data_IF_753727036206
#
_entry.id   IF_753727036206
#
_cell.length_a   1.000
_cell.length_b   1.000
_cell.length_c   1.000
_cell.angle_alpha   90.00
_cell.angle_beta   90.00
_cell.angle_gamma   90.00
#
_symmetry.space_group_name_H-M   'P 1'
#
loop_
_entity.id
_entity.type
_entity.pdbx_description
1 polymer ?
#
# COMPACT_ATOMS: atom_id res chain seq x y z
N UNK A 1 38.04 69.86 1.84
CA UNK A 1 37.40 68.97 0.39
C UNK A 1 37.55 67.51 1.47
N UNK A 2 36.54 67.21 1.14
CA UNK A 2 36.25 65.97 1.98
C UNK A 2 35.87 65.04 1.07
N UNK A 3 36.42 64.12 1.02
CA UNK A 3 37.07 62.60 0.21
C UNK A 3 35.70 61.61 0.61
N UNK A 4 34.86 61.32 -0.30
CA UNK A 4 33.88 60.49 -0.21
C UNK A 4 34.29 59.71 -0.44
N UNK A 5 34.63 58.28 0.19
CA UNK A 5 35.49 56.51 0.28
C UNK A 5 33.79 55.78 -0.01
N UNK A 6 33.65 55.43 -1.93
CA UNK A 6 32.58 55.02 -1.94
C UNK A 6 33.08 53.05 -1.86
N UNK A 7 32.29 52.43 -0.55
CA UNK A 7 32.20 51.04 -0.60
C UNK A 7 31.59 50.39 -1.74
N UNK A 8 31.98 49.57 -2.35
CA UNK A 8 31.28 48.83 -3.28
C UNK A 8 31.27 47.28 -2.49
N UNK A 9 30.04 47.13 -2.48
CA UNK A 9 29.89 45.91 -1.77
C UNK A 9 29.68 45.04 -3.27
N UNK A 10 30.67 44.01 -3.41
CA UNK A 10 30.52 42.89 -4.25
C UNK A 10 29.84 42.16 -3.28
N UNK A 11 28.91 41.57 -3.73
CA UNK A 11 27.37 40.21 -3.56
C UNK A 11 27.64 39.31 -4.43
N UNK A 12 28.78 38.31 -4.10
CA UNK A 12 29.13 37.20 -4.48
C UNK A 12 27.61 36.09 -4.62
N UNK A 13 27.27 36.48 -5.95
CA UNK A 13 26.26 35.48 -6.09
C UNK A 13 26.59 34.00 -6.11
N UNK A 14 26.66 33.37 -5.25
CA UNK A 14 26.89 32.04 -4.76
C UNK A 14 25.53 31.49 -6.01
N UNK A 15 25.84 31.13 -7.10
CA UNK A 15 25.13 29.78 -7.87
C UNK A 15 24.86 28.88 -7.41
N UNK A 16 23.88 27.95 -7.21
CA UNK A 16 24.01 27.00 -6.52
C UNK A 16 25.20 25.40 -7.57
N UNK A 17 25.86 25.53 -6.74
CA UNK A 17 27.04 24.37 -7.68
C UNK A 17 26.18 22.71 -8.34
N UNK A 18 25.26 22.81 -9.51
CA UNK A 18 24.84 21.23 -9.49
C UNK A 18 25.60 20.78 -9.29
N UNK A 19 25.83 19.69 -8.43
CA UNK A 19 26.75 18.62 -8.31
C UNK A 19 26.51 17.79 -9.47
N UNK A 20 27.76 17.56 -10.44
CA UNK A 20 27.81 16.54 -11.71
C UNK A 20 27.34 15.16 -11.27
N UNK A 21 26.21 14.61 -11.74
CA UNK A 21 25.99 12.89 -11.48
C UNK A 21 27.29 12.08 -10.97
N UNK A 22 27.00 10.84 -10.29
CA UNK A 22 28.44 9.97 -10.36
C UNK A 22 28.19 9.80 -11.93
N UNK A 23 29.34 9.44 -12.78
CA UNK A 23 29.57 8.90 -13.83
C UNK A 23 28.90 7.51 -14.43
N UNK A 24 28.90 6.58 -13.37
CA UNK A 24 27.87 5.29 -13.59
C UNK A 24 26.02 5.33 -13.56
N UNK A 25 25.96 6.19 -12.67
CA UNK A 25 24.57 6.64 -12.47
C UNK A 25 24.47 7.23 -14.31
N UNK A 26 25.04 8.44 -14.69
CA UNK A 26 24.64 9.13 -15.93
C UNK A 26 24.80 7.76 -17.06
N UNK A 27 26.09 7.27 -17.00
CA UNK A 27 26.02 6.03 -18.21
C UNK A 27 24.86 4.76 -18.15
N UNK A 28 24.20 4.52 -16.77
CA UNK A 28 23.03 3.99 -16.98
C UNK A 28 21.89 4.88 -17.39
N UNK A 29 21.57 5.77 -17.17
CA UNK A 29 20.43 6.72 -17.49
C UNK A 29 20.40 6.66 -19.10
N UNK A 30 21.92 7.23 -19.58
CA UNK A 30 21.94 6.95 -20.99
C UNK A 30 22.16 5.49 -21.77
N UNK A 31 21.72 4.74 -21.11
CA UNK A 31 21.54 3.83 -21.97
C UNK A 31 20.07 3.08 -21.79
N UNK A 32 19.76 3.34 -20.69
CA UNK A 32 18.06 3.31 -20.24
C UNK A 32 17.35 4.67 -21.36
N UNK A 33 17.58 4.98 -22.13
CA UNK A 33 17.48 6.53 -22.81
C UNK A 33 16.06 7.70 -21.91
N UNK A 34 17.15 8.03 -21.22
CA UNK A 34 16.53 8.99 -19.66
C UNK A 34 17.52 9.99 -19.89
N UNK A 35 16.69 11.11 -20.12
CA UNK A 35 17.28 12.30 -20.56
C UNK A 35 17.43 12.76 -18.68
N UNK A 36 18.57 13.66 -18.43
CA UNK A 36 18.53 13.71 -17.27
C UNK A 36 17.59 15.00 -16.78
N UNK A 37 16.67 15.54 -17.36
CA UNK A 37 15.58 16.86 -17.58
C UNK A 37 13.85 15.36 -16.60
N UNK A 38 14.44 14.53 -17.29
CA UNK A 38 13.38 13.68 -16.60
C UNK A 38 13.78 12.69 -15.22
N UNK A 39 14.63 13.45 -14.83
CA UNK A 39 15.23 12.62 -13.08
C UNK A 39 15.53 13.63 -12.11
N UNK A 40 15.28 13.27 -11.07
CA UNK A 40 15.36 13.74 -9.88
C UNK A 40 16.16 13.10 -8.89
N UNK A 41 17.17 13.85 -8.17
CA UNK A 41 18.30 12.88 -7.38
C UNK A 41 18.43 13.71 -5.97
N UNK A 42 18.40 13.41 -5.13
CA UNK A 42 18.91 13.93 -3.83
C UNK A 42 19.29 12.99 -2.67
N UNK A 43 20.30 13.32 -2.34
CA UNK A 43 21.41 12.29 -1.35
C UNK A 43 21.82 13.41 -0.24
N UNK A 44 21.69 12.76 1.28
CA UNK A 44 22.02 13.65 2.17
C UNK A 44 22.28 12.30 3.42
N UNK A 45 23.50 12.48 4.22
CA UNK A 45 23.91 12.42 5.29
C UNK A 45 22.91 12.52 6.64
N UNK A 46 22.94 11.89 7.41
CA UNK A 46 21.27 12.23 8.59
C UNK A 46 22.03 13.05 9.59
N UNK A 47 23.06 13.13 9.63
CA UNK A 47 24.11 13.87 10.38
C UNK A 47 24.97 15.31 9.88
N UNK A 48 24.56 15.61 8.43
CA UNK A 48 25.34 16.91 8.05
C UNK A 48 23.25 17.45 7.14
N UNK A 49 23.91 18.32 7.17
CA UNK A 49 22.60 19.95 6.82
C UNK A 49 22.72 20.07 5.37
N UNK A 50 24.02 20.18 4.24
CA UNK A 50 24.12 19.97 3.15
C UNK A 50 24.04 18.42 2.11
N UNK A 51 23.09 18.27 1.06
CA UNK A 51 23.14 17.57 0.80
C UNK A 51 24.54 17.07 -0.20
N UNK A 52 24.76 15.63 0.13
CA UNK A 52 26.37 15.10 -1.04
C UNK A 52 25.68 14.88 -2.50
N UNK A 53 24.85 15.18 -2.94
CA UNK A 53 23.59 15.10 -3.97
C UNK A 53 22.89 15.28 -4.39
N UNK A 54 22.52 16.58 -5.30
CA UNK A 54 21.39 17.37 -5.49
C UNK A 54 20.99 17.41 -7.25
N UNK A 55 20.42 16.69 -7.98
CA UNK A 55 20.17 17.53 -9.33
C UNK A 55 18.79 17.48 -9.32
N UNK A 56 18.26 18.19 -10.07
CA UNK A 56 16.90 18.60 -10.02
C UNK A 56 15.61 18.56 -8.77
N UNK A 57 16.31 18.40 -7.21
CA UNK A 57 16.20 17.91 -6.57
C UNK A 57 14.79 18.53 -6.18
N UNK A 58 14.55 19.81 -6.62
CA UNK A 58 13.45 20.70 -6.10
C UNK A 58 12.38 20.64 -6.72
N UNK A 59 12.52 19.61 -8.01
CA UNK A 59 11.01 19.43 -8.78
C UNK A 59 10.11 18.53 -8.44
N UNK A 60 9.08 18.93 -8.44
CA UNK A 60 7.90 18.16 -8.29
C UNK A 60 7.72 17.20 -9.18
N UNK A 61 7.57 15.78 -8.90
CA UNK A 61 7.51 14.58 -9.60
C UNK A 61 7.01 13.94 -9.09
N UNK A 62 6.09 13.04 -10.54
CA UNK A 62 5.14 12.18 -9.75
C UNK A 62 5.85 10.85 -8.85
N UNK A 63 5.72 10.27 -7.73
CA UNK A 63 6.80 9.34 -6.99
C UNK A 63 6.39 8.13 -6.97
N UNK A 64 5.33 7.98 -7.89
CA UNK A 64 4.70 6.51 -8.00
C UNK A 64 4.71 6.02 -6.57
N UNK A 65 4.37 4.68 -6.32
CA UNK A 65 3.89 3.71 -4.65
C UNK A 65 5.17 4.33 -3.47
N UNK A 66 6.41 5.65 -3.66
CA UNK A 66 7.16 6.03 -2.89
C UNK A 66 6.35 6.94 -1.84
N UNK A 67 5.45 7.40 -2.57
CA UNK A 67 4.45 8.55 -1.77
C UNK A 67 3.74 7.67 -0.38
N UNK A 68 3.93 5.91 -0.78
CA UNK A 68 3.43 5.82 0.70
C UNK A 68 4.39 5.86 2.19
N UNK A 69 5.74 6.13 1.56
CA UNK A 69 6.68 6.74 2.45
C UNK A 69 6.44 7.92 3.38
N UNK A 70 5.80 9.25 2.91
CA UNK A 70 5.10 10.15 3.59
C UNK A 70 3.73 10.02 4.56
N UNK A 71 2.51 8.78 3.86
CA UNK A 71 1.35 8.42 4.17
C UNK A 71 1.96 7.56 5.18
N UNK A 72 2.98 6.78 5.75
CA UNK A 72 3.31 5.25 6.78
C UNK A 72 3.91 6.35 7.61
N UNK A 73 4.64 7.53 7.35
CA UNK A 73 5.43 8.33 8.44
C UNK A 73 4.32 9.41 8.77
N UNK A 74 3.52 10.28 8.05
CA UNK A 74 2.60 10.44 8.97
C UNK A 74 1.57 9.92 10.05
N UNK A 75 1.40 8.85 9.17
CA UNK A 75 0.22 7.83 10.04
C UNK A 75 0.85 7.29 11.31
N UNK A 76 2.60 6.84 11.67
CA UNK A 76 2.91 6.44 12.55
C UNK A 76 3.69 7.53 13.97
N UNK A 77 3.69 8.52 13.26
CA UNK A 77 3.76 9.64 14.24
C UNK A 77 2.51 10.74 14.60
N UNK A 78 1.48 10.57 14.04
CA UNK A 78 -0.09 11.45 14.46
C UNK A 78 -0.32 10.20 15.29
N UNK A 79 -1.15 8.57 14.84
CA UNK A 79 -1.52 7.48 15.85
C UNK A 79 -0.90 6.74 16.22
N UNK A 80 0.41 7.11 16.44
CA UNK A 80 1.29 6.00 17.21
C UNK A 80 1.23 4.63 16.21
N UNK A 81 2.79 4.09 16.77
CA UNK A 81 2.80 2.64 16.29
C UNK A 81 1.77 1.26 16.94
N UNK A 82 1.18 1.89 18.34
CA UNK A 82 0.47 0.74 18.97
C UNK A 82 -0.82 1.31 18.44
N UNK A 83 -1.29 2.04 17.90
CA UNK A 83 -2.93 2.51 17.23
C UNK A 83 -3.61 0.79 16.67
N UNK A 84 -5.02 0.65 16.53
CA UNK A 84 -5.21 -0.37 16.19
C UNK A 84 -6.59 0.11 15.92
N UNK A 85 -7.22 -0.58 14.65
CA UNK A 85 -8.57 -0.62 14.52
C UNK A 85 -9.38 -1.38 15.02
N UNK A 86 -10.70 -0.88 15.48
CA UNK A 86 -11.82 -1.90 15.98
C UNK A 86 -12.69 -2.85 14.42
N UNK A 87 -13.48 -3.59 14.62
CA UNK A 87 -14.58 -4.34 14.16
C UNK A 87 -15.44 -4.38 15.65
N UNK A 88 -16.70 -3.79 15.32
CA UNK A 88 -17.61 -4.40 16.41
C UNK A 88 -19.25 -4.76 15.51
N UNK A 89 -19.67 -5.84 16.41
CA UNK A 89 -20.70 -6.64 16.38
C UNK A 89 -22.06 -5.81 17.20
N UNK A 90 -23.19 -5.55 16.48
CA UNK A 90 -24.44 -5.41 17.48
C UNK A 90 -25.23 -5.92 17.04
N UNK A 91 -26.68 -5.63 18.12
CA UNK A 91 -27.95 -6.85 17.67
C UNK A 91 -28.87 -5.41 17.32
N UNK A 92 -29.98 -5.71 16.92
CA UNK A 92 -31.36 -4.85 16.95
C UNK A 92 -32.21 -5.97 17.65
N UNK A 93 -32.26 -6.84 18.14
CA UNK A 93 -33.05 -7.66 18.38
C UNK A 93 -32.77 -8.79 19.86
N UNK A 94 -33.68 -9.47 20.37
CA UNK A 94 -33.77 -9.91 21.27
C UNK A 94 -32.93 -11.37 20.75
N UNK A 95 -32.02 -11.83 21.77
CA UNK A 95 -31.10 -12.88 21.86
C UNK A 95 -31.94 -14.10 23.33
N UNK A 96 -32.54 -14.89 22.70
CA UNK A 96 -33.26 -15.83 23.85
C UNK A 96 -32.68 -17.61 23.19
N UNK A 97 -32.52 -18.64 24.37
CA UNK A 97 -32.18 -20.13 24.18
C UNK A 97 -31.07 -20.39 22.77
N UNK A 98 -30.28 -19.11 22.79
CA UNK A 98 -29.11 -18.88 21.47
C UNK A 98 -29.80 -18.78 20.62
N UNK A 99 -30.92 -17.89 20.36
CA UNK A 99 -31.62 -17.34 18.60
C UNK A 99 -31.42 -16.08 18.73
N UNK A 100 -31.19 -15.13 17.57
CA UNK A 100 -30.64 -13.62 17.81
C UNK A 100 -32.33 -13.16 16.79
N UNK A 101 -33.26 -12.96 17.97
CA UNK A 101 -34.65 -12.59 16.81
C UNK A 101 -34.24 -11.30 15.96
N UNK A 102 -33.76 -10.78 15.78
CA UNK A 102 -33.54 -9.61 15.20
C UNK A 102 -32.14 -9.61 14.08
N UNK A 103 -31.98 -8.67 13.64
CA UNK A 103 -30.71 -8.59 12.84
C UNK A 103 -29.17 -8.66 13.29
N UNK A 104 -28.04 -9.38 13.06
CA UNK A 104 -26.78 -9.28 13.62
C UNK A 104 -26.11 -7.79 12.40
N UNK A 105 -25.01 -7.13 13.05
CA UNK A 105 -25.10 -5.67 12.65
C UNK A 105 -23.16 -5.86 12.78
N UNK A 106 -22.60 -5.68 11.66
CA UNK A 106 -21.00 -4.96 11.78
C UNK A 106 -20.76 -4.19 11.28
N UNK A 107 -20.20 -3.36 12.23
CA UNK A 107 -19.68 -1.81 11.95
C UNK A 107 -17.75 -2.08 11.86
N UNK A 108 -17.44 -1.31 10.60
CA UNK A 108 -16.16 -1.61 10.49
C UNK A 108 -15.83 0.46 10.16
N UNK A 109 -14.13 0.02 10.88
CA UNK A 109 -13.63 1.06 11.05
C UNK A 109 -12.18 1.29 10.08
N UNK A 110 -12.35 0.88 8.95
CA UNK A 110 -11.06 0.85 8.19
C UNK A 110 -10.06 0.03 8.48
N UNK A 111 -10.15 -1.40 9.36
CA UNK A 111 -9.21 -2.13 9.50
C UNK A 111 -8.32 -2.23 8.25
N UNK A 112 -6.86 -2.47 7.91
CA UNK A 112 -6.60 -2.39 6.54
C UNK A 112 -6.31 -4.09 6.53
N UNK A 113 -6.12 -4.80 7.59
CA UNK A 113 -5.77 -6.06 7.33
C UNK A 113 -6.31 -7.29 8.09
N UNK A 114 -7.84 -6.92 8.31
CA UNK A 114 -8.89 -7.97 8.66
C UNK A 114 -9.23 -9.02 7.28
N UNK A 115 -9.09 -10.06 7.84
CA UNK A 115 -8.67 -11.52 7.15
C UNK A 115 -9.73 -12.19 7.52
N UNK A 116 -9.64 -13.17 7.15
CA UNK A 116 -10.41 -14.54 7.21
C UNK A 116 -10.40 -14.93 8.39
N UNK A 117 -8.98 -14.83 8.87
CA UNK A 117 -9.09 -15.61 10.49
C UNK A 117 -9.68 -14.64 11.16
N UNK A 118 -9.52 -13.04 11.05
CA UNK A 118 -10.01 -12.37 12.16
C UNK A 118 -11.82 -12.31 12.34
N UNK A 119 -12.00 -12.63 10.78
CA UNK A 119 -13.58 -12.39 11.27
C UNK A 119 -14.02 -14.24 11.30
N UNK A 120 -13.30 -15.08 11.09
CA UNK A 120 -13.27 -16.45 11.46
C UNK A 120 -13.42 -16.28 13.38
N UNK A 121 -12.70 -15.41 13.87
CA UNK A 121 -12.31 -15.24 15.75
C UNK A 121 -13.18 -14.35 16.06
N UNK A 122 -13.81 -13.77 14.85
CA UNK A 122 -14.89 -12.60 15.68
C UNK A 122 -16.49 -13.65 15.46
N UNK A 123 -16.36 -14.27 14.39
CA UNK A 123 -17.56 -15.06 14.29
C UNK A 123 -17.78 -16.26 16.17
N UNK A 124 -16.80 -16.98 16.17
CA UNK A 124 -16.44 -17.71 17.07
C UNK A 124 -16.40 -17.18 18.77
N UNK A 125 -16.36 -15.60 18.77
CA UNK A 125 -16.75 -15.03 19.85
C UNK A 125 -18.03 -15.08 20.13
N UNK A 126 -18.72 -14.52 18.64
CA UNK A 126 -20.54 -14.19 18.67
C UNK A 126 -20.79 -15.73 19.21
N UNK A 127 -20.47 -17.16 18.87
CA UNK A 127 -20.84 -18.64 18.73
C UNK A 127 -21.11 -18.50 20.59
N UNK A 128 -19.43 -18.55 21.24
CA UNK A 128 -19.11 -18.20 22.66
C UNK A 128 -19.98 -16.96 23.50
N UNK A 129 -20.61 -16.24 22.83
CA UNK A 129 -21.71 -15.88 23.36
C UNK A 129 -22.54 -16.46 23.37
N UNK A 130 -23.09 -17.47 22.62
CA UNK A 130 -24.38 -18.18 23.34
C UNK A 130 -25.41 -18.03 21.82
N UNK A 131 -25.12 -17.09 20.85
CA UNK A 131 -25.79 -17.27 19.56
C UNK A 131 -25.39 -18.12 18.94
N UNK A 132 -26.14 -19.21 18.35
CA UNK A 132 -26.32 -20.27 17.52
C UNK A 132 -27.17 -19.81 16.24
N UNK A 133 -27.96 -19.19 16.16
CA UNK A 133 -29.09 -18.94 15.07
C UNK A 133 -29.30 -17.62 15.33
N UNK A 134 -29.64 -16.97 14.00
CA UNK A 134 -29.41 -15.54 13.65
C UNK A 134 -30.79 -15.49 12.75
N UNK A 135 -31.96 -14.85 12.84
CA UNK A 135 -33.71 -14.80 12.51
C UNK A 135 -33.35 -13.53 11.53
N UNK A 136 -32.85 -12.61 11.63
CA UNK A 136 -32.38 -11.56 10.93
C UNK A 136 -31.97 -11.35 9.62
N UNK A 137 -31.23 -10.37 9.08
CA UNK A 137 -30.14 -10.15 8.11
C UNK A 137 -28.91 -9.50 8.78
N UNK A 138 -28.08 -9.70 7.23
CA UNK A 138 -26.68 -9.03 8.22
C UNK A 138 -26.36 -7.56 7.54
N UNK A 139 -26.34 -6.80 8.43
CA UNK A 139 -26.56 -5.79 8.44
C UNK A 139 -24.73 -5.11 8.35
N UNK A 140 -24.54 -4.07 7.14
CA UNK A 140 -22.75 -3.89 7.37
C UNK A 140 -23.05 -2.24 7.13
N UNK A 141 -22.30 -1.47 8.07
CA UNK A 141 -22.14 -0.42 8.64
C UNK A 141 -20.30 0.15 8.39
N UNK A 142 -20.75 0.82 7.22
CA UNK A 142 -19.40 1.48 6.66
C UNK A 142 -19.41 3.17 6.41
N UNK A 143 -20.30 3.09 7.33
CA UNK A 143 -20.50 4.91 7.76
C UNK A 143 -19.26 5.40 7.77
N UNK A 144 -18.28 5.06 8.68
CA UNK A 144 -16.89 5.22 9.05
C UNK A 144 -15.98 6.37 7.93
N UNK A 145 -16.20 5.85 6.55
CA UNK A 145 -15.92 6.31 5.60
C UNK A 145 -16.98 6.96 4.76
N UNK A 146 -16.89 8.02 3.66
CA UNK A 146 -17.83 8.15 3.03
C UNK A 146 -17.85 7.25 1.98
N UNK A 147 -19.05 7.52 1.88
CA UNK A 147 -19.26 6.52 0.61
C UNK A 147 -19.15 6.78 -1.07
N UNK A 148 -18.28 8.30 -0.89
CA UNK A 148 -18.08 8.50 -2.77
C UNK A 148 -16.70 8.83 -2.61
N UNK A 149 -15.87 8.28 -1.79
CA UNK A 149 -14.15 7.72 -1.36
C UNK A 149 -13.36 8.14 -2.94
N UNK A 150 -14.04 7.39 -3.73
CA UNK A 150 -13.18 7.27 -4.81
C UNK A 150 -14.44 7.42 -6.19
N UNK A 151 -13.92 8.24 -7.02
CA UNK A 151 -14.86 9.15 -8.17
C UNK A 151 -15.06 7.81 -9.42
N UNK A 152 -14.86 6.24 -8.68
CA UNK A 152 -15.08 5.15 -9.80
C UNK A 152 -14.10 5.30 -11.12
N UNK A 153 -13.40 6.32 -11.15
CA UNK A 153 -12.00 6.34 -12.12
C UNK A 153 -11.29 4.92 -11.37
N UNK A 154 -11.43 3.82 -12.70
CA UNK A 154 -10.03 3.12 -12.69
C UNK A 154 -8.87 3.82 -12.96
N UNK A 155 -7.94 3.20 -12.30
CA UNK A 155 -6.57 3.96 -12.53
C UNK A 155 -5.73 3.44 -13.97
N UNK A 156 -6.35 2.10 -14.52
CA UNK A 156 -6.31 1.87 -15.53
C UNK A 156 -7.33 0.73 -15.50
N UNK A 157 -7.28 -0.10 -17.19
CA UNK A 157 -8.37 -1.08 -17.48
C UNK A 157 -8.47 -2.37 -16.77
N UNK A 158 -7.74 -2.57 -16.01
CA UNK A 158 -7.62 -3.43 -15.05
C UNK A 158 -8.62 -4.07 -13.57
N UNK A 159 -10.05 -3.82 -13.73
CA UNK A 159 -11.02 -3.49 -13.03
C UNK A 159 -10.87 -4.66 -12.01
N UNK A 160 -10.75 -5.81 -12.02
CA UNK A 160 -10.45 -7.12 -11.38
C UNK A 160 -9.45 -7.12 -10.90
N UNK A 161 -8.18 -6.24 -10.87
CA UNK A 161 -7.13 -6.51 -10.24
C UNK A 161 -7.18 -5.89 -8.77
N UNK A 162 -6.60 -6.88 -7.73
CA UNK A 162 -6.51 -6.28 -6.55
C UNK A 162 -6.34 -5.14 -6.05
N UNK A 163 -5.07 -4.56 -6.76
CA UNK A 163 -4.39 -3.04 -6.02
C UNK A 163 -5.28 -2.04 -6.76
N UNK A 164 -6.39 -2.68 -7.64
CA UNK A 164 -7.43 -1.44 -7.79
C UNK A 164 -8.94 -1.19 -7.02
N UNK A 165 -8.81 -2.50 -6.03
CA UNK A 165 -9.97 -2.42 -4.79
C UNK A 165 -10.33 -0.94 -4.57
N UNK A 166 -11.18 -0.61 -4.37
CA UNK A 166 -11.83 0.17 -3.42
C UNK A 166 -11.47 0.13 -1.78
N UNK A 167 -11.17 1.43 -1.66
CA UNK A 167 -11.04 1.45 0.38
C UNK A 167 -12.47 1.22 0.43
N UNK A 168 -12.71 0.67 2.01
CA UNK A 168 -13.89 0.64 2.74
C UNK A 168 -13.37 0.37 4.08
N UNK A 169 -14.63 1.14 4.86
CA UNK A 169 -15.17 1.07 6.42
C UNK A 169 -14.59 -0.54 6.81
N UNK A 170 -15.62 -1.61 6.11
CA UNK A 170 -15.40 -2.71 6.58
C UNK A 170 -15.00 -3.86 5.18
N UNK A 171 -14.35 -4.23 5.24
CA UNK A 171 -13.24 -5.35 4.10
C UNK A 171 -12.99 -6.43 4.90
N UNK A 172 -13.17 -7.87 4.33
CA UNK A 172 -12.24 -8.64 4.38
C UNK A 172 -11.09 -9.36 3.60
N UNK A 173 -10.56 -9.72 4.29
CA UNK A 173 -8.84 -9.82 2.43
C UNK A 173 -8.99 -9.22 1.79
N UNK A 174 -9.22 -7.29 1.68
CA UNK A 174 -9.27 -6.57 0.85
C UNK A 174 -9.77 -6.87 -0.18
N UNK A 175 -10.78 -7.48 -0.26
CA UNK A 175 -11.81 -8.17 -0.67
C UNK A 175 -11.75 -9.05 -2.39
N UNK A 176 -10.39 -9.69 -1.87
CA UNK A 176 -9.14 -10.36 -2.81
C UNK A 176 -9.50 -12.06 -2.67
N UNK A 177 -10.18 -12.56 -4.22
CA UNK A 177 -10.30 -14.20 -4.12
C UNK A 177 -8.82 -14.32 -4.56
N UNK A 178 -8.05 -15.21 -3.54
CA UNK A 178 -6.76 -16.00 -3.99
C UNK A 178 -6.74 -17.17 -4.94
N UNK A 179 -6.35 -17.09 -5.99
CA UNK A 179 -6.44 -18.11 -6.94
C UNK A 179 -5.19 -18.71 -6.82
N UNK A 180 -4.83 -19.76 -6.73
CA UNK A 180 -3.42 -21.16 -6.51
C UNK A 180 -3.49 -21.66 -7.47
N UNK A 181 -2.34 -21.39 -8.16
CA UNK A 181 -1.82 -22.05 -9.12
C UNK A 181 -0.82 -23.09 -8.98
N UNK A 182 -0.77 -24.68 -9.69
CA UNK A 182 0.40 -25.44 -9.09
C UNK A 182 0.19 -26.69 -10.23
N UNK A 183 1.21 -26.90 -10.90
CA UNK A 183 1.31 -28.24 -11.65
C UNK A 183 1.24 -29.52 -10.71
N UNK A 184 0.89 -30.64 -11.15
CA UNK A 184 0.57 -31.88 -10.70
C UNK A 184 0.50 -32.89 -11.56
N UNK A 185 0.74 -33.96 -10.99
CA UNK A 185 0.68 -35.32 -11.88
C UNK A 185 0.10 -35.00 -13.08
N UNK A 186 -1.76 -34.61 -12.55
CA UNK A 186 -2.68 -34.90 -13.70
C UNK A 186 -2.63 -33.29 -14.63
N UNK A 187 -2.17 -32.36 -14.89
CA UNK A 187 -1.67 -31.56 -15.66
C UNK A 187 -1.52 -30.22 -14.55
N UNK A 188 -2.65 -28.52 -15.03
CA UNK A 188 -2.10 -27.82 -13.82
C UNK A 188 -3.49 -27.73 -13.30
N UNK A 189 -3.61 -27.10 -11.76
CA UNK A 189 -4.49 -27.27 -10.52
C UNK A 189 -4.50 -25.77 -10.77
N UNK A 190 -5.98 -25.14 -10.72
CA UNK A 190 -6.49 -23.66 -10.26
C UNK A 190 -7.30 -24.13 -8.83
N UNK A 191 -7.09 -23.28 -7.81
CA UNK A 191 -7.74 -23.39 -6.91
C UNK A 191 -8.43 -22.25 -5.99
N UNK A 192 -9.57 -22.13 -5.07
CA UNK A 192 -9.82 -20.89 -4.65
C UNK A 192 -8.22 -21.23 -3.47
N UNK A 193 -7.84 -20.15 -2.73
CA UNK A 193 -7.60 -20.38 -1.06
C UNK A 193 -8.22 -19.99 -0.13
N UNK A 194 -9.38 -19.51 -0.22
CA UNK A 194 -10.50 -19.82 0.93
C UNK A 194 -11.80 -19.52 -0.33
N UNK A 195 -12.17 -21.02 -0.36
CA UNK A 195 -13.48 -21.23 -1.23
C UNK A 195 -15.10 -20.58 -1.14
N UNK A 196 -15.28 -19.81 -1.81
CA UNK A 196 -16.20 -19.33 -1.48
C UNK A 196 -17.58 -20.05 -2.71
N UNK A 197 -18.05 -21.20 -2.22
CA UNK A 197 -19.75 -21.33 -3.32
C UNK A 197 -19.90 -21.04 -3.99
N UNK A 198 -19.62 -19.18 -4.03
CA UNK A 198 -20.22 -18.09 -5.10
C UNK A 198 -19.69 -18.24 -6.04
N UNK A 199 -18.46 -18.83 -6.22
CA UNK A 199 -17.20 -18.65 -7.45
C UNK A 199 -17.28 -20.04 -8.46
N UNK A 200 -16.82 -19.96 -9.31
CA UNK A 200 -16.88 -20.96 -9.97
C UNK A 200 -15.22 -21.08 -10.73
N UNK A 201 -14.65 -21.92 -10.92
CA UNK A 201 -13.91 -21.97 -11.98
C UNK A 201 -13.42 -23.04 -12.99
N UNK A 202 -13.68 -22.23 -14.15
CA UNK A 202 -13.23 -23.02 -15.72
C UNK A 202 -11.82 -23.04 -16.02
N UNK A 203 -11.39 -24.08 -15.43
CA UNK A 203 -9.67 -24.59 -16.15
C UNK A 203 -9.48 -25.17 -17.29
N UNK A 204 -9.29 -24.37 -18.27
CA UNK A 204 -8.94 -24.54 -19.49
C UNK A 204 -7.16 -24.44 -19.53
N UNK A 205 -6.32 -24.45 -18.49
CA UNK A 205 -4.67 -24.18 -18.46
C UNK A 205 -4.26 -25.20 -19.42
N UNK A 206 -3.10 -25.43 -20.05
CA UNK A 206 -2.26 -26.35 -20.20
C UNK A 206 -1.03 -26.28 -19.80
N UNK A 207 -0.15 -27.29 -18.62
CA UNK A 207 0.71 -27.83 -18.55
C UNK A 207 1.91 -27.70 -19.53
N UNK A 208 2.89 -27.09 -19.57
CA UNK A 208 4.20 -27.41 -20.81
C UNK A 208 5.33 -27.29 -20.02
N UNK A 209 6.03 -28.29 -20.50
CA UNK A 209 7.96 -28.49 -19.60
C UNK A 209 8.20 -26.47 -20.06
N UNK A 210 9.94 -26.45 -19.10
CA UNK A 210 10.30 -25.60 -19.29
C UNK A 210 10.13 -24.18 -18.11
N UNK A 211 10.90 -23.60 -18.24
CA UNK A 211 11.26 -22.16 -17.40
C UNK A 211 9.54 -21.81 -17.11
N UNK A 212 9.36 -21.27 -15.88
CA UNK A 212 8.75 -20.18 -15.27
C UNK A 212 8.44 -19.05 -16.05
N UNK A 213 9.69 -18.26 -16.27
CA UNK A 213 9.80 -16.86 -16.81
C UNK A 213 8.65 -16.07 -16.13
N UNK A 214 7.83 -15.85 -17.46
CA UNK A 214 6.44 -14.18 -17.20
C UNK A 214 5.45 -15.41 -17.45
N UNK A 215 5.25 -16.58 -16.08
CA UNK A 215 4.29 -16.90 -16.31
C UNK A 215 2.83 -16.49 -16.33
N UNK A 216 2.65 -14.89 -15.60
CA UNK A 216 1.04 -14.14 -16.10
C UNK A 216 1.09 -13.79 -17.37
N UNK A 217 2.27 -13.45 -17.87
CA UNK A 217 2.00 -13.43 -19.73
C UNK A 217 1.38 -14.26 -20.40
N UNK A 218 1.72 -15.52 -20.35
CA UNK A 218 1.25 -16.63 -20.44
C UNK A 218 0.15 -17.90 -20.66
N UNK A 219 -0.92 -16.95 -19.67
CA UNK A 219 -1.86 -16.82 -19.52
C UNK A 219 -3.04 -15.82 -19.75
N UNK A 220 -4.00 -15.56 -19.58
CA UNK A 220 -5.15 -14.72 -20.00
C UNK A 220 -6.29 -15.81 -19.17
N UNK A 221 -7.21 -14.66 -18.63
CA UNK A 221 -8.48 -14.97 -17.95
C UNK A 221 -9.32 -13.84 -17.81
N UNK A 222 -10.90 -14.59 -18.31
CA UNK A 222 -11.85 -13.89 -18.66
C UNK A 222 -13.24 -14.16 -17.22
N UNK A 223 -13.55 -12.98 -16.70
CA UNK A 223 -14.73 -12.85 -15.41
C UNK A 223 -15.73 -12.71 -16.03
N UNK A 224 -16.75 -13.50 -15.83
CA UNK A 224 -18.64 -13.60 -16.02
C UNK A 224 -18.91 -13.28 -14.39
N UNK A 225 -19.63 -12.42 -14.08
CA UNK A 225 -20.28 -12.02 -13.19
C UNK A 225 -21.98 -12.19 -13.46
N UNK A 226 -22.50 -12.83 -12.70
CA UNK A 226 -24.23 -12.96 -12.92
C UNK A 226 -25.02 -12.98 -11.58
N UNK A 227 -24.44 -12.47 -10.58
CA UNK A 227 -25.00 -11.69 -9.25
C UNK A 227 -25.91 -13.08 -8.84
N UNK A 228 -25.70 -13.69 -8.10
CA UNK A 228 -24.44 -13.58 -6.49
C UNK A 228 -23.37 -14.38 -7.61
N UNK A 229 -23.24 -14.86 -8.32
CA UNK A 229 -22.11 -15.76 -8.52
C UNK A 229 -21.22 -15.17 -9.55
N UNK A 230 -19.55 -15.64 -9.66
CA UNK A 230 -18.94 -15.14 -10.23
C UNK A 230 -18.42 -16.28 -11.44
N UNK A 231 -17.84 -16.70 -12.50
CA UNK A 231 -17.51 -17.49 -13.41
C UNK A 231 -16.30 -16.90 -13.55
N UNK A 232 -14.90 -17.53 -13.47
CA UNK A 232 -13.83 -17.29 -13.63
C UNK A 232 -13.45 -17.98 -14.65
N UNK A 233 -12.74 -17.94 -15.79
CA UNK A 233 -12.26 -18.93 -16.90
C UNK A 233 -10.90 -18.61 -17.32
N UNK A 234 -9.68 -19.59 -16.87
CA UNK A 234 -8.67 -19.43 -16.80
C UNK A 234 -7.90 -20.07 -18.27
N UNK A 235 -6.73 -19.95 -18.70
CA UNK A 235 -6.97 -20.51 -19.94
C UNK A 235 -5.45 -19.90 -20.84
N UNK A 236 -4.33 -20.22 -21.27
CA UNK A 236 -3.43 -20.39 -21.57
C UNK A 236 -2.59 -21.28 -21.05
N UNK A 237 -0.85 -21.17 -20.86
CA UNK A 237 -0.16 -22.05 -20.71
C UNK A 237 0.18 -21.97 -19.37
N UNK A 238 1.15 -22.84 -18.52
CA UNK A 238 1.71 -23.15 -17.36
C UNK A 238 2.81 -23.74 -17.58
N UNK A 239 4.54 -23.84 -16.98
CA UNK A 239 5.38 -24.48 -17.15
C UNK A 239 5.25 -25.08 -15.97
N UNK A 240 6.26 -26.30 -15.88
CA UNK A 240 5.96 -27.14 -14.68
C UNK A 240 7.03 -26.67 -13.80
N UNK A 241 8.04 -25.55 -14.14
CA UNK A 241 8.96 -25.26 -12.66
C UNK A 241 8.62 -24.10 -12.40
N UNK A 242 7.29 -23.72 -12.60
CA UNK A 242 7.04 -22.30 -12.00
C UNK A 242 6.89 -22.45 -10.51
N UNK A 243 6.22 -24.28 -10.17
CA UNK A 243 6.11 -24.62 -9.03
C UNK A 243 4.57 -23.65 -8.41
N UNK A 244 4.51 -23.07 -6.94
CA UNK A 244 3.06 -22.54 -6.83
C UNK A 244 3.22 -21.22 -7.04
N UNK A 245 1.91 -20.60 -7.79
CA UNK A 245 1.97 -19.14 -8.18
C UNK A 245 0.59 -18.49 -7.37
N UNK A 246 0.20 -17.48 -6.99
CA UNK A 246 -0.62 -16.71 -6.79
C UNK A 246 -1.29 -15.72 -8.03
N UNK A 247 -3.23 -15.38 -7.80
CA UNK A 247 -3.45 -14.43 -8.62
C UNK A 247 -4.52 -13.94 -7.66
N UNK A 248 -4.11 -12.94 -7.57
CA UNK A 248 -5.55 -11.95 -6.26
C UNK A 248 -6.41 -10.87 -7.45
N UNK A 249 -7.72 -12.01 -7.07
CA UNK A 249 -8.90 -10.69 -7.99
C UNK A 249 -10.11 -10.30 -7.24
N UNK A 250 -10.20 -9.11 -7.23
CA UNK A 250 -11.69 -8.54 -6.89
C UNK A 250 -12.47 -8.87 -7.11
N UNK A 251 -13.34 -10.29 -7.34
CA UNK A 251 -14.25 -10.10 -7.90
C UNK A 251 -16.43 -9.63 -7.19
N UNK A 252 -16.15 -9.32 -6.11
CA UNK A 252 -17.30 -8.64 -5.47
C UNK A 252 -16.90 -7.65 -5.27
N UNK A 253 -18.20 -6.74 -4.50
CA UNK A 253 -17.65 -5.54 -3.89
C UNK A 253 -17.49 -5.88 -2.52
N UNK A 254 -17.07 -5.23 -1.30
CA UNK A 254 -16.52 -5.03 -0.16
C UNK A 254 -17.76 -5.64 0.86
N UNK A 255 -18.74 -5.66 0.56
CA UNK A 255 -19.99 -6.09 1.39
C UNK A 255 -20.66 -7.40 1.00
N UNK A 256 -20.51 -7.76 -0.37
CA UNK A 256 -20.78 -8.90 -0.82
C UNK A 256 -20.24 -10.13 -0.39
N UNK A 257 -18.78 -9.47 -0.52
CA UNK A 257 -17.27 -10.38 -0.61
C UNK A 257 -17.27 -10.85 1.41
N UNK A 258 -17.39 -9.47 2.02
CA UNK A 258 -17.86 -9.89 3.49
C UNK A 258 -19.01 -10.72 3.89
N UNK A 259 -20.19 -10.52 2.81
CA UNK A 259 -21.37 -11.09 3.12
C UNK A 259 -21.35 -12.90 2.78
N UNK A 260 -20.74 -13.06 1.77
CA UNK A 260 -20.39 -14.64 1.30
C UNK A 260 -19.45 -15.21 2.24
N UNK A 261 -18.16 -14.51 2.75
CA UNK A 261 -17.29 -15.39 4.10
C UNK A 261 -18.09 -15.06 5.16
N UNK A 262 -18.96 -14.42 5.30
CA UNK A 262 -20.06 -14.47 7.00
C UNK A 262 -20.40 -15.67 6.47
N UNK A 263 -21.24 -15.96 5.83
CA UNK A 263 -22.31 -17.33 5.91
C UNK A 263 -21.78 -18.35 5.58
N UNK A 264 -20.47 -18.84 4.66
CA UNK A 264 -19.14 -19.67 4.92
C UNK A 264 -19.01 -19.84 6.40
N UNK A 265 -18.27 -19.20 7.16
CA UNK A 265 -17.88 -19.40 7.87
C UNK A 265 -19.05 -19.60 8.93
N UNK A 266 -19.92 -18.76 9.12
CA UNK A 266 -20.96 -18.91 10.36
C UNK A 266 -21.30 -20.37 10.37
N UNK A 267 -21.48 -20.99 8.96
CA UNK A 267 -21.86 -22.29 8.48
C UNK A 267 -21.22 -23.34 9.10
N UNK A 268 -20.08 -23.16 8.49
CA UNK A 268 -18.72 -23.97 9.36
C UNK A 268 -18.66 -24.08 10.62
N UNK A 269 -19.27 -23.06 11.83
CA UNK A 269 -19.12 -22.88 13.24
C UNK A 269 -20.40 -23.67 13.53
N UNK A 270 -20.98 -24.29 12.75
CA UNK A 270 -22.51 -24.77 12.97
C UNK A 270 -23.49 -23.79 13.12
N UNK A 271 -23.54 -22.69 13.26
CA UNK A 271 -24.42 -21.69 13.21
C UNK A 271 -25.29 -22.02 11.87
N UNK A 272 -26.42 -21.31 11.98
CA UNK A 272 -27.63 -21.47 11.11
C UNK A 272 -27.83 -19.76 10.55
N UNK A 273 -28.04 -18.91 9.42
CA UNK A 273 -28.19 -18.22 8.98
C UNK A 273 -28.95 -18.33 7.47
N UNK A 274 -30.62 -17.23 7.18
CA UNK A 274 -30.66 -17.29 6.03
C UNK A 274 -31.26 -16.00 6.06
N UNK A 275 -31.15 -15.05 6.49
CA UNK A 275 -31.36 -13.67 5.71
C UNK A 275 -30.22 -13.14 4.73
N UNK A 276 -30.70 -11.93 4.64
CA UNK A 276 -29.85 -11.05 3.51
C UNK A 276 -29.18 -10.01 3.95
N UNK A 277 -27.99 -9.79 3.00
CA UNK A 277 -27.08 -8.40 3.24
C UNK A 277 -27.93 -7.19 3.15
N UNK A 278 -27.73 -6.34 4.12
CA UNK A 278 -28.14 -5.18 4.40
C UNK A 278 -26.89 -3.87 4.09
N UNK A 279 -27.18 -2.67 3.48
CA UNK A 279 -26.12 -1.73 4.19
C UNK A 279 -27.12 -0.39 4.71
N UNK A 280 -26.40 -0.60 6.08
CA UNK A 280 -27.17 0.46 7.19
C UNK A 280 -26.11 0.91 8.44
N UNK A 281 -26.08 1.92 8.65
CA UNK A 281 -25.63 2.54 10.13
C UNK A 281 -26.06 1.87 10.56
N UNK A 282 -25.17 1.48 11.64
CA UNK A 282 -25.62 0.98 13.11
C UNK A 282 -27.07 1.87 13.74
N UNK A 283 -28.40 1.63 14.07
CA UNK A 283 -29.09 1.89 14.82
C UNK A 283 -28.62 2.51 16.17
N UNK A 284 -29.54 3.50 16.57
CA UNK A 284 -29.41 3.87 17.68
C UNK A 284 -29.67 3.46 19.46
N UNK A 285 -31.05 2.46 18.71
CA UNK A 285 -30.99 1.26 19.62
C UNK A 285 -30.55 -0.01 19.92
N UNK A 286 -29.69 -0.30 18.78
CA UNK A 286 -28.59 -1.70 18.63
C UNK A 286 -27.90 -1.47 19.82
N UNK A 287 -28.11 -2.84 20.14
CA UNK A 287 -26.95 -2.99 21.43
C UNK A 287 -25.59 -3.88 21.11
N UNK A 288 -24.79 -3.30 21.93
CA UNK A 288 -23.26 -3.68 20.97
C UNK A 288 -22.95 -5.13 21.68
N UNK A 289 -22.52 -5.83 21.02
CA UNK A 289 -22.20 -7.86 21.00
C UNK A 289 -20.67 -7.65 21.61
N UNK A 290 -19.81 -7.20 20.79
CA UNK A 290 -18.41 -7.56 20.59
C UNK A 290 -17.44 -6.72 20.10
N UNK A 291 -16.50 -6.75 20.55
CA UNK A 291 -15.42 -5.66 19.87
C UNK A 291 -14.18 -6.29 19.44
N UNK A 292 -13.71 -6.16 18.33
CA UNK A 292 -12.49 -7.08 17.88
C UNK A 292 -11.61 -5.73 17.73
N UNK A 293 -10.18 -6.16 17.93
CA UNK A 293 -9.10 -5.26 17.87
C UNK A 293 -8.26 -5.85 16.61
N UNK A 294 -7.29 -5.10 15.68
CA UNK A 294 -6.51 -5.13 14.66
C UNK A 294 -5.60 -5.41 15.22
N UNK A 295 -4.12 -6.14 14.31
CA UNK A 295 -3.14 -5.79 14.55
C UNK A 295 -2.36 -4.65 14.94
N UNK A 296 -1.81 -4.03 15.42
CA UNK A 296 -0.89 -2.72 16.02
C UNK A 296 -0.53 -1.98 14.38
N UNK A 297 -0.50 -0.42 14.40
CA UNK A 297 -0.77 -0.26 12.95
C UNK A 297 0.79 -0.16 12.91
N UNK A 298 1.84 -0.55 13.46
CA UNK A 298 3.68 -0.67 13.33
C UNK A 298 3.70 -1.66 12.81
N UNK A 299 2.47 -2.73 12.40
CA UNK A 299 2.63 -4.17 11.74
C UNK A 299 2.14 -4.05 10.09
N UNK A 300 0.97 -2.86 10.04
CA UNK A 300 0.42 -2.86 9.20
C UNK A 300 1.15 -1.82 8.00
N UNK A 301 1.85 -1.26 8.73
CA UNK A 301 2.81 -0.32 7.98
C UNK A 301 4.17 -0.72 7.12
N UNK A 302 4.57 -2.08 7.85
CA UNK A 302 5.09 -2.97 7.38
C UNK A 302 4.76 -3.49 6.32
N UNK A 303 3.67 -4.25 6.09
CA UNK A 303 3.21 -4.59 4.93
C UNK A 303 2.79 -3.92 4.06
N UNK A 304 2.53 -2.48 4.32
CA UNK A 304 2.12 -1.44 3.20
C UNK A 304 3.46 -1.04 2.55
N UNK A 305 4.81 -1.02 3.11
CA UNK A 305 6.42 -0.73 2.87
C UNK A 305 6.45 -1.79 1.84
N UNK A 306 6.59 -2.88 2.53
CA UNK A 306 7.29 -4.34 2.60
C UNK A 306 6.75 -4.85 1.02
N UNK A 307 5.44 -4.93 0.42
CA UNK A 307 4.53 -5.19 -0.48
C UNK A 307 3.85 -4.14 -1.23
N UNK A 308 3.98 -3.16 -1.15
CA UNK A 308 3.50 -2.11 -1.86
C UNK A 308 2.09 -1.75 -1.99
N UNK A 309 1.95 -2.30 -0.45
CA UNK A 309 -0.13 -2.64 -0.39
C UNK A 309 -0.88 -1.20 -1.07
N UNK A 310 -1.56 -1.13 -1.91
CA UNK A 310 -2.18 0.44 -2.05
C UNK A 310 -3.61 0.76 -1.58
N UNK A 311 -4.76 -0.67 -1.14
CA UNK A 311 -5.58 -0.74 -0.40
C UNK A 311 -5.12 -0.44 0.51
N UNK A 312 -4.44 -0.93 1.27
CA UNK A 312 -3.92 -0.46 2.94
C UNK A 312 -3.14 0.94 3.08
N UNK A 313 -3.16 1.60 2.08
CA UNK A 313 -2.33 2.59 2.13
C UNK A 313 -3.49 3.54 2.25
N UNK A 314 -4.30 3.58 0.96
CA UNK A 314 -5.47 4.05 0.49
C UNK A 314 -6.60 4.31 1.93
N UNK A 315 -6.50 3.28 2.75
CA UNK A 315 -7.37 2.68 3.80
C UNK A 315 -6.41 3.85 5.38
N UNK A 316 -5.37 3.26 5.05
CA UNK A 316 -4.55 4.55 6.49
C UNK A 316 -4.70 5.93 5.72
N UNK A 317 -4.86 6.38 4.51
CA UNK A 317 -4.90 7.55 4.36
C UNK A 317 -6.47 8.21 5.17
N UNK A 318 -7.61 7.03 4.91
CA UNK A 318 -8.85 7.81 5.16
C UNK A 318 -8.86 7.61 6.80
N UNK A 319 -7.95 6.80 7.39
CA UNK A 319 -7.89 6.14 8.90
C UNK A 319 -7.43 7.52 9.41
N UNK A 320 -6.31 8.37 8.53
CA UNK A 320 -5.90 9.45 9.44
C UNK A 320 -6.86 10.88 9.15
N UNK A 321 -8.00 10.89 7.91
CA UNK A 321 -8.14 11.73 8.39
C UNK A 321 -9.87 11.64 8.71
N UNK A 322 -10.04 10.15 9.61
CA UNK A 322 -11.33 10.13 10.24
C UNK A 322 -10.81 10.21 11.61
N UNK A 323 -9.60 10.06 12.12
CA UNK A 323 -9.05 10.42 13.43
C UNK A 323 -8.24 12.06 13.68
N UNK A 324 -8.56 12.21 12.66
CA UNK A 324 -8.10 14.35 12.72
C UNK A 324 -9.13 15.18 12.04
N UNK A 325 -10.12 14.62 11.51
CA UNK A 325 -10.87 15.59 11.32
C UNK A 325 -12.49 14.87 11.61
N UNK A 326 -12.47 14.29 11.84
CA UNK A 326 -13.78 13.18 12.31
C UNK A 326 -14.54 12.62 11.10
N UNK A 327 -15.03 11.30 11.34
CA UNK A 327 -16.05 10.49 10.08
C UNK A 327 -17.09 11.36 9.90
N UNK A 328 -17.30 11.17 8.82
CA UNK A 328 -17.14 10.21 7.49
C UNK A 328 -15.63 10.99 7.02
N UNK A 329 -14.61 9.67 6.80
CA UNK A 329 -13.71 10.10 6.62
C UNK A 329 -13.48 10.35 4.52
N UNK A 330 -12.68 11.41 4.48
CA UNK A 330 -12.94 11.33 2.82
C UNK A 330 -11.02 11.66 2.92
N UNK A 331 -11.05 11.04 1.09
CA UNK A 331 -9.00 11.77 0.85
C UNK A 331 -8.55 12.80 1.03
N UNK A 332 -9.88 13.87 0.60
CA UNK A 332 -8.90 15.38 1.21
C UNK A 332 -8.77 15.28 2.63
N UNK A 333 -9.76 14.74 3.88
CA UNK A 333 -9.69 14.97 4.74
C UNK A 333 -7.99 14.21 5.20
N UNK A 334 -7.68 13.05 4.73
CA UNK A 334 -6.78 12.84 5.00
C UNK A 334 -5.06 13.20 4.45
N UNK A 335 -5.45 13.71 2.95
CA UNK A 335 -4.48 14.62 2.54
C UNK A 335 -3.86 16.44 3.36
N UNK A 336 -5.42 16.41 3.67
CA UNK A 336 -4.70 17.62 5.00
C UNK A 336 -4.70 17.15 5.85
N UNK A 337 -4.86 16.18 6.87
CA UNK A 337 -3.88 15.35 7.74
C UNK A 337 -2.54 15.50 7.81
N UNK A 338 -2.36 15.21 6.65
CA UNK A 338 -0.68 14.88 6.38
C UNK A 338 -0.07 16.20 5.89
N UNK A 339 -0.71 17.17 5.27
CA UNK A 339 -0.26 18.41 4.87
C UNK A 339 0.07 19.24 6.46
N UNK A 340 -0.88 19.10 7.04
CA UNK A 340 -1.24 19.73 8.88
C UNK A 340 0.19 19.21 9.59
N UNK A 341 0.12 18.21 9.72
CA UNK A 341 1.41 17.34 9.85
C UNK A 341 2.88 17.71 9.22
N UNK A 342 2.96 18.18 8.24
CA UNK A 342 4.10 18.42 7.54
C UNK A 342 4.31 20.00 8.38
N UNK A 343 3.62 20.72 8.22
CA UNK A 343 3.34 22.16 8.82
C UNK A 343 3.94 22.37 10.34
N UNK A 344 3.17 21.14 11.02
CA UNK A 344 3.71 20.87 12.61
C UNK A 344 4.95 20.52 12.89
N UNK A 345 5.86 20.25 11.49
CA UNK A 345 6.79 19.41 11.08
C UNK A 345 8.17 20.45 10.86
N UNK A 346 7.75 21.78 10.66
CA UNK A 346 8.35 22.89 10.35
C UNK A 346 8.60 22.77 8.63
N UNK A 347 7.51 21.65 7.58
CA UNK A 347 7.74 21.59 6.81
C UNK A 347 7.34 22.52 5.87
N UNK A 348 6.70 23.05 4.60
CA UNK A 348 6.27 23.76 3.51
C UNK A 348 6.26 22.83 2.48
N UNK A 349 5.34 22.42 1.70
CA UNK A 349 6.08 21.15 0.20
C UNK A 349 4.71 21.64 -0.27
N UNK A 350 4.67 22.99 -1.13
CA UNK A 350 4.64 23.62 -1.96
C UNK A 350 4.14 22.56 -3.45
N UNK A 351 4.78 22.11 -4.04
CA UNK A 351 4.71 21.39 -4.93
C UNK A 351 3.96 19.76 -4.45
N UNK A 352 4.01 19.93 -3.14
CA UNK A 352 2.98 18.39 -2.92
C UNK A 352 1.59 17.72 -3.07
N UNK A 353 1.17 17.07 -3.79
CA UNK A 353 0.01 16.80 -4.08
C UNK A 353 -0.45 15.17 -3.66
N UNK A 354 -1.46 15.20 -2.89
CA UNK A 354 -1.29 13.79 -2.56
C UNK A 354 -3.27 13.36 -2.92
N UNK A 355 -3.55 12.64 -3.57
CA UNK A 355 -5.14 12.02 -4.17
C UNK A 355 -5.16 10.89 -3.38
N UNK A 356 -4.28 10.19 -3.04
CA UNK A 356 -4.86 8.84 -2.72
C UNK A 356 -4.14 8.37 -1.45
N UNK A 357 -2.91 8.48 -1.30
CA UNK A 357 -1.67 8.24 -0.80
C UNK A 357 -0.71 7.36 -0.87
N UNK A 358 -1.16 6.13 -1.86
CA UNK A 358 -0.78 4.99 -2.33
C UNK A 358 0.01 5.32 -3.82
N UNK A 359 0.38 6.35 -4.11
CA UNK A 359 1.49 6.66 -5.28
C UNK A 359 0.94 5.79 -6.60
N UNK A 360 -0.76 5.00 -6.14
CA UNK A 360 -1.31 4.88 -7.67
C UNK A 360 -2.11 6.21 -8.13
N UNK A 361 -1.40 6.75 -9.13
CA UNK A 361 -2.19 8.21 -9.29
C UNK A 361 -1.56 8.50 -10.24
N UNK A 362 -2.17 9.56 -11.37
CA UNK A 362 -1.37 10.24 -12.25
C UNK A 362 -1.08 11.86 -11.84
N UNK A 363 -1.82 12.37 -10.74
CA UNK A 363 -1.99 13.43 -10.22
C UNK A 363 -0.74 13.38 -9.37
N UNK A 364 -0.27 12.71 -7.91
CA UNK A 364 0.30 12.84 -6.89
C UNK A 364 1.71 13.46 -7.41
N UNK A 365 2.12 14.12 -6.63
CA UNK A 365 3.70 14.88 -6.87
C UNK A 365 4.17 15.25 -5.49
N UNK A 366 5.60 14.96 -5.49
CA UNK A 366 6.50 15.89 -4.48
C UNK A 366 8.12 15.76 -5.42
N UNK A 367 8.80 16.57 -4.64
CA UNK A 367 10.18 16.76 -5.22
C UNK A 367 11.13 15.93 -3.92
N UNK A 368 12.35 15.55 -4.61
CA UNK A 368 13.11 14.58 -4.06
C UNK A 368 13.90 15.01 -2.89
N UNK A 369 14.06 16.35 -3.02
CA UNK A 369 14.44 17.28 -1.42
C UNK A 369 13.38 16.88 -0.56
N UNK A 370 12.77 17.59 -0.73
CA UNK A 370 11.41 17.57 0.12
C UNK A 370 11.11 15.94 0.47
N UNK A 371 10.89 15.27 0.07
CA UNK A 371 10.70 13.40 0.63
C UNK A 371 12.07 13.55 1.44
N UNK A 372 13.55 13.30 0.88
CA UNK A 372 14.55 13.34 1.00
C UNK A 372 14.74 14.59 2.77
N UNK A 373 14.76 15.45 2.98
CA UNK A 373 14.55 16.57 4.16
C UNK A 373 13.47 15.17 4.77
N UNK A 374 12.27 15.09 4.77
CA UNK A 374 11.59 14.31 5.25
C UNK A 374 12.22 12.85 6.28
N UNK A 375 12.80 12.51 5.85
CA UNK A 375 13.13 11.49 5.83
C UNK A 375 14.62 11.61 6.99
N UNK A 376 15.52 12.38 6.51
CA UNK A 376 16.33 12.74 7.63
C UNK A 376 15.96 13.08 9.04
N UNK A 377 14.46 13.98 9.00
CA UNK A 377 14.00 15.03 10.06
C UNK A 377 13.11 13.05 10.80
N UNK A 378 12.44 12.02 10.16
CA UNK A 378 11.99 11.03 10.62
C UNK A 378 13.21 10.31 11.42
N UNK A 379 14.64 10.27 10.78
CA UNK A 379 15.46 9.36 11.08
C UNK A 379 15.61 9.82 12.60
N UNK A 380 15.22 11.17 13.14
CA UNK A 380 15.78 11.46 14.27
C UNK A 380 15.15 11.45 14.83
N UNK A 381 13.80 11.14 14.75
CA UNK A 381 12.70 10.74 15.56
C UNK A 381 11.85 9.92 16.10
N UNK A 382 10.98 9.68 17.53
CA UNK A 382 11.36 8.39 17.60
C UNK A 382 10.40 7.46 17.05
N UNK A 383 9.85 7.41 15.95
CA UNK A 383 8.74 6.54 14.79
C UNK A 383 10.04 5.57 13.80
N UNK A 384 11.39 6.20 14.10
CA UNK A 384 12.28 5.56 13.40
C UNK A 384 12.62 4.32 12.87
N UNK A 385 12.64 3.67 14.50
CA UNK A 385 12.79 2.28 14.49
C UNK A 385 11.50 1.66 13.46
N UNK A 386 10.49 1.53 13.97
CA UNK A 386 9.19 0.95 13.13
C UNK A 386 9.51 1.49 11.60
N UNK A 387 9.39 2.78 11.67
CA UNK A 387 9.73 3.70 10.45
C UNK A 387 10.62 2.73 9.03
N UNK A 388 12.06 2.91 9.65
CA UNK A 388 12.85 2.36 9.05
C UNK A 388 12.50 0.53 8.54
N UNK A 389 12.24 -0.38 9.60
CA UNK A 389 11.92 -1.77 9.55
C UNK A 389 10.99 -1.68 8.81
N UNK A 390 9.69 -1.14 8.59
CA UNK A 390 8.67 -1.02 7.70
C UNK A 390 9.03 -1.49 6.05
N UNK A 391 10.59 -1.12 5.57
CA UNK A 391 10.77 -0.75 4.27
C UNK A 391 11.48 -1.86 4.29
N UNK A 392 11.06 -2.38 2.52
CA UNK A 392 12.03 -3.15 1.82
C UNK A 392 13.55 -3.49 1.69
N UNK A 393 13.91 -4.72 2.42
CA UNK A 393 15.47 -5.04 3.13
C UNK A 393 16.06 -5.08 1.35
N UNK A 394 17.18 -4.50 0.78
CA UNK A 394 18.15 -4.63 -0.39
C UNK A 394 18.44 -6.10 -0.14
N UNK A 395 18.17 -6.75 -0.78
CA UNK A 395 18.70 -7.74 -1.76
C UNK A 395 17.84 -9.36 -0.65
N UNK A 396 17.26 -8.69 -0.04
CA UNK A 396 16.56 -9.90 1.20
C UNK A 396 15.07 -10.28 1.27
N UNK A 397 14.38 -8.97 1.13
CA UNK A 397 13.03 -9.10 1.22
C UNK A 397 12.01 -8.09 0.53
N UNK A 398 10.65 -8.13 0.61
CA UNK A 398 9.99 -6.99 -0.21
C UNK A 398 10.15 -6.90 -1.72
N UNK A 399 10.14 -5.79 -2.14
CA UNK A 399 10.05 -5.38 -3.56
C UNK A 399 11.71 -5.28 -4.80
N UNK A 400 12.50 -5.19 -3.25
CA UNK A 400 13.88 -5.11 -3.86
C UNK A 400 14.72 -6.20 -3.33
N UNK A 401 14.24 -7.28 -3.17
CA UNK A 401 14.51 -9.00 -2.69
C UNK A 401 15.67 -9.64 -3.60
N UNK A 402 15.38 -9.33 -5.14
CA UNK A 402 16.17 -9.67 -6.01
C UNK A 402 16.72 -8.45 -6.77
N UNK A 403 17.60 -7.54 -6.15
CA UNK A 403 18.20 -6.15 -6.59
C UNK A 403 19.66 -6.46 -5.81
N UNK A 404 20.93 -6.22 -6.71
CA UNK A 404 22.65 -5.78 -6.12
C UNK A 404 22.82 -7.41 -5.07
N UNK A 405 22.46 -8.58 -5.09
CA UNK A 405 22.42 -9.66 -4.83
C UNK A 405 23.83 -10.18 -4.24
N UNK A 406 24.77 -9.66 -5.33
CA UNK A 406 25.94 -9.84 -5.54
C UNK A 406 26.98 -8.89 -4.73
N UNK A 407 25.95 -7.68 -4.59
CA UNK A 407 27.01 -6.27 -4.51
C UNK A 407 27.16 -6.62 -2.95
N UNK A 408 28.30 -5.50 -2.41
CA UNK A 408 28.55 -5.20 -0.61
C UNK A 408 27.65 -4.60 -0.07
N UNK A 409 26.90 -3.66 -0.63
CA UNK A 409 25.72 -3.29 -0.16
C UNK A 409 24.26 -4.15 0.27
N UNK A 410 24.47 -5.23 -0.14
CA UNK A 410 23.40 -6.61 0.54
C UNK A 410 23.40 -6.25 1.51
N UNK A 411 21.99 -6.25 2.05
CA UNK A 411 21.39 -6.15 3.44
C UNK A 411 21.58 -4.85 4.08
N UNK A 412 22.23 -3.59 3.11
CA UNK A 412 22.86 -2.50 3.90
C UNK A 412 21.53 -1.19 3.41
N UNK A 413 20.59 -1.53 3.03
CA UNK A 413 19.62 -0.54 2.33
C UNK A 413 18.52 -0.93 2.59
N UNK A 414 17.48 0.12 3.29
CA UNK A 414 16.05 -0.16 3.72
C UNK A 414 15.45 0.48 2.68
N UNK A 415 14.74 0.24 0.96
CA UNK A 415 14.49 1.34 0.12
C UNK A 415 12.83 0.85 -0.35
N UNK A 416 11.84 1.87 -0.35
CA UNK A 416 11.09 1.62 -1.00
C UNK A 416 11.07 1.80 -2.57
N UNK A 417 10.46 1.41 -2.93
CA UNK A 417 10.53 1.31 -4.56
C UNK A 417 9.02 2.14 -5.22
N UNK A 418 8.88 2.50 -6.34
CA UNK A 418 7.44 2.79 -7.31
C UNK A 418 7.66 2.63 -8.53
N UNK A 419 6.42 2.30 -8.95
CA UNK A 419 6.71 2.25 -10.40
C UNK A 419 4.89 2.48 -10.96
N UNK A 420 4.83 2.84 -12.00
CA UNK A 420 3.94 3.23 -12.68
C UNK A 420 3.88 3.41 -14.25
N UNK A 421 3.40 2.86 -15.08
CA UNK A 421 3.41 3.58 -16.29
C UNK A 421 4.46 5.01 -16.61
N UNK A 422 5.55 5.20 -17.59
CA UNK A 422 6.04 6.28 -17.32
C UNK A 422 6.98 6.71 -15.86
N UNK A 423 7.05 5.88 -14.61
CA UNK A 423 7.61 6.32 -13.62
C UNK A 423 8.15 5.61 -12.65
N UNK A 424 9.56 5.65 -12.74
CA UNK A 424 10.29 4.76 -11.74
C UNK A 424 11.08 5.22 -10.78
N UNK A 425 10.69 5.08 -9.94
CA UNK A 425 11.51 5.57 -8.12
C UNK A 425 11.63 4.68 -7.40
N UNK A 426 12.57 5.24 -6.55
CA UNK A 426 13.30 4.59 -5.36
C UNK A 426 13.73 5.17 -3.92
N UNK A 427 13.46 4.83 -3.03
CA UNK A 427 13.96 6.32 -1.60
C UNK A 427 13.98 5.61 -0.62
N UNK A 428 15.14 6.15 0.67
CA UNK A 428 14.73 5.51 1.43
C UNK A 428 16.21 5.63 2.48
N UNK A 429 16.80 4.66 3.58
CA UNK A 429 18.17 4.73 3.49
C UNK A 429 19.45 3.76 3.76
N UNK A 430 20.50 3.80 3.30
CA UNK A 430 21.35 3.69 3.12
C UNK A 430 22.63 3.83 3.81
N UNK A 431 23.31 2.31 4.57
CA UNK A 431 24.40 2.22 5.69
C UNK A 431 25.54 2.22 4.44
N UNK A 432 26.18 3.07 4.80
CA UNK A 432 27.83 3.35 4.22
C UNK A 432 28.87 2.12 4.20
N UNK A 433 29.80 1.96 3.49
CA UNK A 433 30.75 1.32 4.00
C UNK A 433 31.73 1.60 5.13
N UNK A 434 31.84 3.20 5.73
CA UNK A 434 32.35 3.55 6.38
C UNK A 434 31.30 3.49 7.87
N UNK A 435 30.15 3.31 7.51
CA UNK A 435 29.41 3.31 8.78
C UNK A 435 28.36 4.34 9.05
N UNK A 436 28.46 5.13 7.87
CA UNK A 436 27.27 6.10 7.68
C UNK A 436 26.06 6.09 7.37
N UNK A 437 25.08 6.79 7.81
CA UNK A 437 23.54 6.22 7.42
C UNK A 437 22.78 7.97 6.43
N UNK A 438 22.62 7.42 4.93
CA UNK A 438 22.27 8.07 3.92
C UNK A 438 21.03 8.03 3.68
N UNK A 439 20.36 9.38 3.16
CA UNK A 439 19.02 9.26 3.10
C UNK A 439 19.22 9.12 1.72
N UNK A 440 18.23 8.54 0.42
CA UNK A 440 18.33 8.34 -0.91
C UNK A 440 17.37 9.01 -1.51
N UNK A 441 16.87 9.89 -2.36
CA UNK A 441 15.85 9.64 -3.25
C UNK A 441 15.97 9.69 -4.89
N UNK A 442 15.50 8.83 -5.41
CA UNK A 442 15.67 8.73 -6.87
C UNK A 442 14.18 9.03 -8.01
N UNK A 443 13.52 9.89 -8.22
CA UNK A 443 12.78 9.84 -9.02
C UNK A 443 12.67 9.95 -10.76
N UNK A 444 12.57 9.36 -11.15
CA UNK A 444 12.24 9.20 -13.02
C UNK A 444 10.75 9.31 -13.79
N UNK A 445 10.86 10.29 -14.47
CA UNK A 445 9.48 10.56 -15.06
C UNK A 445 9.65 10.77 -16.61
N UNK A 446 10.17 9.57 -17.40
CA UNK A 446 9.92 9.85 -18.72
C UNK A 446 9.60 8.34 -19.53
N UNK A 447 8.72 8.24 -20.51
CA UNK A 447 8.23 7.06 -21.08
C UNK A 447 9.04 5.56 -20.74
N UNK A 448 10.67 6.14 -21.41
CA UNK A 448 11.44 4.88 -20.84
C UNK A 448 11.67 4.69 -19.33
N UNK A 449 11.14 5.44 -17.96
CA UNK A 449 11.21 4.83 -16.57
C UNK A 449 11.86 3.80 -16.56
N UNK A 450 11.12 2.86 -16.74
CA UNK A 450 11.21 1.73 -16.46
C UNK A 450 12.41 0.63 -16.63
N UNK A 451 13.29 1.34 -17.55
CA UNK A 451 14.68 0.73 -18.32
C UNK A 451 15.92 1.82 -16.66
N UNK A 452 15.51 2.32 -15.99
CA UNK A 452 16.35 3.69 -14.95
C UNK A 452 16.98 2.50 -14.19
N UNK A 453 16.44 1.02 -14.11
CA UNK A 453 16.97 0.46 -12.79
C UNK A 453 17.83 0.51 -12.47
N UNK A 454 18.74 0.32 -13.77
CA UNK A 454 20.02 -0.58 -13.14
C UNK A 454 21.18 1.13 -12.75
N UNK A 455 20.54 2.43 -13.16
CA UNK A 455 20.74 3.70 -13.07
C UNK A 455 20.52 3.73 -11.48
N UNK A 456 19.48 3.30 -10.85
CA UNK A 456 18.50 3.56 -9.36
C UNK A 456 20.03 2.38 -8.60
N UNK A 457 20.77 1.16 -9.30
CA UNK A 457 21.15 0.26 -8.58
C UNK A 457 22.41 0.82 -8.37
N UNK A 458 22.93 1.47 -9.81
CA UNK A 458 24.47 2.36 -9.55
C UNK A 458 24.41 3.69 -8.44
N UNK A 459 23.49 3.75 -8.28
CA UNK A 459 23.33 5.06 -7.43
C UNK A 459 23.18 4.38 -6.05
N UNK A 460 22.43 3.56 -5.52
CA UNK A 460 22.74 2.87 -4.24
C UNK A 460 24.40 2.21 -3.97
N UNK A 461 24.80 2.03 -5.11
CA UNK A 461 25.91 1.24 -4.60
C UNK A 461 27.10 2.90 -4.57
N UNK A 462 26.69 3.84 -5.24
CA UNK A 462 27.45 5.18 -5.10
C UNK A 462 27.56 5.60 -3.33
N UNK A 463 26.37 5.66 -3.22
CA UNK A 463 25.86 5.69 -1.80
C UNK A 463 26.73 5.10 -0.83
N UNK A 464 26.76 3.87 -1.28
CA UNK A 464 27.37 2.76 -0.28
C UNK A 464 28.80 3.22 -0.22
N UNK A 465 29.05 3.72 -1.14
CA UNK A 465 30.87 4.14 -1.12
C UNK A 465 31.12 5.68 -0.71
N UNK A 466 30.27 6.41 -0.23
CA UNK A 466 30.40 7.57 0.52
C UNK A 466 31.04 7.37 1.67
N UNK A 467 31.66 8.31 2.14
CA UNK A 467 32.30 8.61 3.47
C UNK A 467 32.06 8.32 4.54
#
# INVERSE_FOLDING_TARGET
MKKLALLVSLMLLCAPVQAELPKTVATELVQADVPLSGVSIYVQAVDKQAPSLSHNADKGMNPASVMKMVTTNAALDLLTPAYRWKTELYHDGQIKDGVLNGNLIIKGYGDPSFKVQDFWRLLMSLKQAGVKKINGDLLIDKSYFANDIDNGISFDDEKWRAYNAKPSAFSVNGRSTSFRFFAGDNGISVNQEFELPEVTIVNNMKLVDGDCGNWRGRMSYDIQTNEPKAVVSFKGTYAADCGERYLELSLFDDAQYAYFTFKKLWRELGGTFDGKLQLQSVPSTAIKLLEQVSEPLGSNVRDINKWSNNLMARQLLLTLGAEKSGAPATMQKGAAAINNWLAMNGFNFKELVIENGSGLSRVERISAEHLGKMLVRTYLSPVMPEYMASMPILSLDGTVKHRLQDSAVNGRAHLKTGSINGVSSIAGYVLSASGHRYVMVMLVNHPNAGASRDAQDALVEWVYRLP
#
